data_IF_030379640053
#
_entry.id   IF_030379640053
#
_cell.length_a   1.000
_cell.length_b   1.000
_cell.length_c   1.000
_cell.angle_alpha   90.00
_cell.angle_beta   90.00
_cell.angle_gamma   90.00
#
_symmetry.space_group_name_H-M   'P 1'
#
loop_
_entity.id
_entity.type
_entity.pdbx_description
1 polymer ?
#
# COMPACT_ATOMS: atom_id res chain seq x y z
N UNK A 1 9.53 -11.33 -10.64
CA UNK A 1 9.71 -10.87 -9.45
C UNK A 1 9.17 -12.17 -8.47
N UNK A 2 9.51 -12.36 -7.33
CA UNK A 2 9.33 -13.72 -6.13
C UNK A 2 8.19 -13.04 -6.13
N UNK A 3 7.13 -14.47 -5.69
CA UNK A 3 6.11 -14.39 -5.10
C UNK A 3 6.12 -14.81 -3.37
N UNK A 4 5.74 -14.29 -2.84
CA UNK A 4 5.68 -14.53 -1.07
C UNK A 4 4.12 -14.33 -0.90
N UNK A 5 4.66 -15.36 0.21
CA UNK A 5 3.17 -15.72 1.38
C UNK A 5 2.78 -14.33 1.64
N UNK A 6 1.24 -14.28 1.51
CA UNK A 6 0.63 -12.81 2.18
C UNK A 6 1.06 -12.53 3.53
N UNK A 7 0.79 -13.20 4.32
CA UNK A 7 1.27 -12.89 5.53
C UNK A 7 3.11 -12.48 5.75
N UNK A 8 3.80 -12.84 5.32
CA UNK A 8 5.18 -12.61 5.22
C UNK A 8 5.71 -10.84 4.56
N UNK A 9 4.69 -10.70 3.33
CA UNK A 9 4.09 -9.44 3.10
C UNK A 9 3.89 -8.78 4.14
N UNK A 10 2.90 -8.89 4.83
CA UNK A 10 1.94 -8.12 6.06
C UNK A 10 3.36 -7.66 6.89
N UNK A 11 3.74 -8.73 7.66
CA UNK A 11 5.06 -8.83 8.25
C UNK A 11 5.87 -8.05 8.29
N UNK A 12 6.64 -7.91 7.17
CA UNK A 12 7.37 -6.88 6.37
C UNK A 12 7.09 -5.52 6.28
N UNK A 13 5.68 -5.00 6.55
CA UNK A 13 5.10 -3.93 5.93
C UNK A 13 5.26 -3.28 7.57
N UNK A 14 4.19 -4.16 8.27
CA UNK A 14 4.27 -3.75 10.00
C UNK A 14 5.93 -3.08 10.68
N UNK A 15 6.86 -3.99 9.94
CA UNK A 15 8.20 -3.62 10.92
C UNK A 15 8.57 -2.61 10.17
N UNK A 16 7.79 -1.87 9.14
CA UNK A 16 8.66 -0.26 8.40
C UNK A 16 7.66 0.50 9.25
N UNK A 17 6.73 0.44 9.91
CA UNK A 17 5.95 1.69 10.54
C UNK A 17 6.03 2.15 10.99
N UNK A 18 6.95 2.10 12.77
CA UNK A 18 7.88 2.98 13.49
C UNK A 18 8.34 3.82 12.46
N UNK A 19 9.24 3.42 11.08
CA UNK A 19 9.90 4.19 10.39
C UNK A 19 9.17 5.65 9.98
N UNK A 20 8.06 4.88 9.27
CA UNK A 20 7.29 5.75 8.45
C UNK A 20 6.50 6.93 9.03
N UNK A 21 6.36 6.68 10.36
CA UNK A 21 5.19 7.44 11.81
C UNK A 21 6.31 8.51 11.50
N UNK A 22 7.59 8.37 12.16
CA UNK A 22 9.05 9.19 12.28
C UNK A 22 9.00 10.05 10.87
N UNK A 23 9.31 9.55 10.21
CA UNK A 23 9.86 10.02 9.01
C UNK A 23 9.31 10.79 8.30
N UNK A 24 7.95 10.74 8.34
CA UNK A 24 7.03 11.49 7.46
C UNK A 24 5.70 12.40 8.14
N UNK A 25 5.98 11.57 9.12
CA UNK A 25 4.70 13.06 10.56
C UNK A 25 3.57 12.34 10.18
N UNK A 26 3.23 10.84 9.99
CA UNK A 26 2.32 10.17 9.83
C UNK A 26 1.84 9.77 11.43
N UNK A 27 0.28 10.27 11.30
CA UNK A 27 -0.20 10.16 12.62
C UNK A 27 -0.77 8.61 13.18
N UNK A 28 -0.81 8.11 11.97
CA UNK A 28 -1.41 6.85 11.84
C UNK A 28 -1.20 5.58 10.58
N UNK A 29 -0.45 4.70 10.98
CA UNK A 29 -0.46 3.83 10.10
C UNK A 29 -1.07 2.38 10.18
N UNK A 30 -1.48 1.49 9.23
CA UNK A 30 -2.10 0.08 9.27
C UNK A 30 -1.78 -0.07 8.09
N UNK A 31 -2.08 -1.87 7.56
CA UNK A 31 -2.43 -1.80 6.64
C UNK A 31 -3.56 -2.19 5.93
N UNK A 32 -3.67 -2.26 4.53
CA UNK A 32 -4.35 -2.27 3.52
C UNK A 32 -4.19 -3.07 2.26
N UNK A 33 -5.39 -3.72 2.34
CA UNK A 33 -5.23 -5.00 1.73
C UNK A 33 -7.10 -5.00 0.87
N UNK A 34 -7.34 -5.67 -0.48
CA UNK A 34 -8.40 -5.37 -1.00
C UNK A 34 -8.32 -6.49 -2.25
N UNK A 35 -9.08 -7.43 -2.10
CA UNK A 35 -9.46 -8.14 -2.84
C UNK A 35 -10.21 -7.69 -4.45
N UNK A 36 -9.31 -7.61 -5.50
CA UNK A 36 -9.83 -7.44 -7.03
C UNK A 36 -10.59 -8.84 -7.43
N UNK A 37 -11.11 -8.21 -8.71
CA UNK A 37 -11.04 -9.78 -9.63
C UNK A 37 -10.40 -10.18 -10.56
N UNK A 38 -10.21 -11.33 -10.98
CA UNK A 38 -9.91 -12.27 -11.63
C UNK A 38 -8.26 -12.21 -10.83
N UNK A 39 -8.32 -12.40 -9.37
CA UNK A 39 -6.86 -12.82 -8.63
C UNK A 39 -6.08 -11.49 -8.23
N UNK A 40 -6.64 -10.64 -8.82
CA UNK A 40 -5.79 -9.14 -8.43
C UNK A 40 -5.97 -8.44 -7.09
N UNK A 41 -5.31 -8.58 -6.15
CA UNK A 41 -4.83 -8.12 -4.84
C UNK A 41 -4.06 -6.87 -4.99
N UNK A 42 -5.04 -6.25 -4.24
CA UNK A 42 -4.10 -4.61 -3.70
C UNK A 42 -3.54 -4.46 -2.19
N UNK A 43 -2.30 -4.45 -2.32
CA UNK A 43 -1.68 -4.70 -0.70
C UNK A 43 -0.92 -3.25 -0.57
N UNK A 44 -1.09 -2.64 0.65
CA UNK A 44 -0.70 -1.36 1.04
C UNK A 44 -0.69 -0.98 2.02
N UNK A 45 -0.40 0.27 2.86
CA UNK A 45 -1.00 1.02 4.01
C UNK A 45 -2.14 1.98 3.89
N UNK A 46 -3.16 1.87 4.93
CA UNK A 46 -3.84 2.95 5.29
C UNK A 46 -2.95 3.45 6.21
N UNK A 47 -2.71 5.00 5.47
CA UNK A 47 -2.32 6.37 5.73
C UNK A 47 -3.47 7.37 6.89
N UNK A 48 -3.21 7.57 7.96
CA UNK A 48 -3.54 8.87 8.33
C UNK A 48 -2.70 10.06 9.14
N UNK A 49 -2.71 11.00 8.34
CA UNK A 49 -2.25 12.34 7.98
C UNK A 49 -2.47 13.81 8.33
N UNK A 50 -2.62 14.43 9.15
CA UNK A 50 -3.44 15.63 9.50
C UNK A 50 -4.71 15.88 9.28
N UNK A 51 -5.61 14.84 9.53
CA UNK A 51 -6.57 14.29 10.13
C UNK A 51 -7.77 14.18 8.42
N UNK A 52 -6.68 13.92 7.18
CA UNK A 52 -6.59 13.08 6.33
C UNK A 52 -6.53 11.31 6.11
N UNK A 53 -7.30 10.89 5.56
CA UNK A 53 -7.03 9.34 5.24
C UNK A 53 -6.83 8.94 3.90
N UNK A 54 -5.44 7.72 3.51
CA UNK A 54 -5.05 7.57 2.38
C UNK A 54 -4.41 5.90 2.27
N UNK A 55 -5.36 5.71 1.03
CA UNK A 55 -4.61 4.09 0.72
C UNK A 55 -3.25 4.09 0.00
N UNK A 56 -2.28 3.73 0.43
CA UNK A 56 -1.49 3.83 -0.47
C UNK A 56 -0.72 2.33 -0.98
N UNK A 57 -1.24 1.72 -2.02
CA UNK A 57 -1.12 0.18 -2.49
C UNK A 57 -0.40 -0.04 -3.74
N UNK A 58 0.14 -0.73 -3.66
CA UNK A 58 0.44 -1.51 -5.03
C UNK A 58 -0.45 -2.87 -5.43
N UNK A 59 -0.40 -3.49 -7.12
CA UNK A 59 -1.19 -4.28 -7.23
C UNK A 59 -0.04 -5.78 -7.66
N UNK A 60 -0.81 -6.76 -6.83
CA UNK A 60 -0.58 -8.29 -7.30
C UNK A 60 -1.19 -9.08 -8.11
N UNK A 61 -1.04 -9.93 -7.96
CA UNK A 61 -1.59 -10.83 -8.52
C UNK A 61 -1.34 -12.04 -7.48
N UNK A 62 -2.58 -12.80 -6.94
CA UNK A 62 -2.47 -13.60 -5.72
C UNK A 62 -2.94 -14.97 -6.47
N UNK A 63 -2.04 -16.33 -6.40
CA UNK A 63 -2.03 -17.48 -6.92
C UNK A 63 -2.34 -18.43 -6.46
N UNK A 64 -3.37 -19.74 -6.34
CA UNK A 64 -4.10 -20.85 -6.03
C UNK A 64 -3.32 -20.96 -4.66
N UNK A 65 -2.23 -20.86 -4.32
CA UNK A 65 -1.74 -20.89 -2.67
C UNK A 65 -1.60 -19.85 -1.83
N UNK A 66 -2.37 -18.79 -2.70
CA UNK A 66 -2.44 -17.57 -1.58
C UNK A 66 -1.24 -16.82 -1.89
N UNK A 67 -0.09 -16.72 -1.92
CA UNK A 67 0.92 -16.48 -2.12
C UNK A 67 0.69 -14.75 -3.59
N UNK A 68 1.36 -13.82 -2.94
CA UNK A 68 1.41 -12.59 -3.82
C UNK A 68 2.59 -12.17 -4.56
N UNK A 69 2.12 -12.09 -5.98
CA UNK A 69 3.65 -11.85 -7.33
C UNK A 69 3.17 -10.33 -7.29
N UNK A 70 3.79 -9.21 -7.40
CA UNK A 70 3.85 -7.87 -7.66
C UNK A 70 3.67 -7.88 -9.14
N UNK A 71 2.89 -7.18 -9.69
CA UNK A 71 2.46 -7.12 -11.10
C UNK A 71 3.20 -5.89 -11.54
N UNK A 72 3.67 -5.10 -10.86
CA UNK A 72 4.21 -3.53 -11.76
C UNK A 72 4.82 -2.90 -10.25
N UNK A 73 5.78 -2.71 -10.21
CA UNK A 73 6.45 -1.76 -9.49
C UNK A 73 6.05 -0.17 -8.88
N UNK A 74 4.64 0.18 -9.00
CA UNK A 74 4.10 1.16 -8.59
C UNK A 74 3.15 1.67 -7.78
N UNK A 75 3.38 2.44 -6.95
CA UNK A 75 2.40 2.70 -5.63
C UNK A 75 1.01 3.29 -6.17
N UNK A 76 0.14 2.95 -5.71
CA UNK A 76 -0.63 4.13 -6.47
C UNK A 76 -1.12 5.13 -4.99
N UNK A 77 -1.77 6.10 -4.61
CA UNK A 77 -2.57 6.81 -3.69
C UNK A 77 -3.75 7.05 -3.73
N UNK A 78 -4.89 6.35 -3.18
CA UNK A 78 -6.42 6.91 -3.21
C UNK A 78 -6.78 7.52 -1.80
N UNK A 79 -7.40 8.43 -2.41
CA UNK A 79 -7.99 9.14 -0.53
C UNK A 79 -9.47 9.11 -0.87
N UNK A 80 -9.91 9.02 1.10
CA UNK A 80 -11.10 8.72 1.04
C UNK A 80 -11.93 10.59 0.71
N UNK A 81 -11.63 11.52 0.13
CA UNK A 81 -12.01 12.65 -0.50
C UNK A 81 -12.77 12.44 -1.74
N UNK A 82 -14.49 12.15 -1.62
CA UNK A 82 -15.22 11.55 -2.94
C UNK A 82 -14.65 12.67 -4.59
N UNK A 83 -14.00 13.73 -4.42
CA UNK A 83 -13.60 14.41 -5.71
C UNK A 83 -11.81 14.35 -5.72
N UNK A 84 -11.24 13.91 -5.33
CA UNK A 84 -9.98 13.44 -5.65
C UNK A 84 -9.42 12.50 -6.23
N UNK A 85 -8.83 12.27 -7.80
CA UNK A 85 -8.59 11.51 -8.09
C UNK A 85 -7.56 10.25 -7.82
N UNK A 86 -7.39 9.28 -8.01
CA UNK A 86 -6.25 8.72 -7.86
C UNK A 86 -4.55 8.96 -8.11
N UNK A 87 -3.74 9.00 -7.23
CA UNK A 87 -2.44 9.60 -7.65
C UNK A 87 -1.74 8.19 -8.12
N UNK A 88 -1.79 7.92 -9.51
CA UNK A 88 -0.40 6.65 -9.44
C UNK A 88 1.04 7.25 -10.62
N UNK A 89 1.90 5.84 -10.65
CA UNK A 89 2.77 6.49 -11.24
C UNK A 89 4.33 6.86 -10.29
N UNK A 90 4.01 6.07 -8.70
CA UNK A 90 4.79 6.54 -7.73
C UNK A 90 5.77 5.60 -7.89
N UNK A 91 7.29 5.16 -8.28
CA UNK A 91 7.84 3.89 -8.26
C UNK A 91 8.84 3.55 -6.75
N UNK A 92 8.35 4.45 -5.42
CA UNK A 92 8.50 3.67 -4.55
C UNK A 92 7.65 4.04 -3.44
N UNK A 93 7.31 3.68 -2.43
CA UNK A 93 6.48 3.58 -1.32
C UNK A 93 7.17 4.81 -0.83
N UNK A 94 8.21 5.62 -0.42
CA UNK A 94 8.58 6.47 -0.33
C UNK A 94 8.13 7.61 -0.90
N UNK A 95 8.40 7.76 -2.32
CA UNK A 95 8.01 8.70 -3.33
C UNK A 95 6.53 9.11 -2.89
N UNK A 96 5.49 8.52 -2.38
CA UNK A 96 4.60 8.31 -2.24
C UNK A 96 4.11 9.11 -0.90
N UNK A 97 4.52 8.47 0.29
CA UNK A 97 4.62 8.89 1.51
C UNK A 97 5.09 10.73 1.65
N UNK A 98 5.50 10.87 0.23
CA UNK A 98 6.73 12.25 0.86
C UNK A 98 5.23 12.84 -0.14
N UNK A 99 4.34 12.58 -0.91
CA UNK A 99 3.28 13.48 -1.42
C UNK A 99 1.79 13.86 -0.92
N UNK A 100 1.81 12.73 0.00
CA UNK A 100 0.68 12.85 1.26
C UNK A 100 1.01 13.88 2.53
#
# INVERSE_FOLDING_TARGET
MESLPREQLITNMQNSFQTYINQYGVDHIGIFEEEGQDDYYYLGYTVKKAGKTYHIHSPYRKDSHGDLSPIVNEWTIESDEPQKQDLKGYHSLDSALRDI
#
